data_IF_419233305115
#
_entry.id   IF_419233305115
#
_cell.length_a   1.000
_cell.length_b   1.000
_cell.length_c   1.000
_cell.angle_alpha   90.00
_cell.angle_beta   90.00
_cell.angle_gamma   90.00
#
_symmetry.space_group_name_H-M   'P 1'
#
loop_
_entity.id
_entity.type
_entity.pdbx_description
1 polymer ?
#
# COMPACT_ATOMS: atom_id res chain seq x y z
N UNK A 1 11.62 33.77 -40.17
CA UNK A 1 11.83 32.92 -39.06
C UNK A 1 11.46 33.21 -37.50
N UNK A 2 11.46 34.55 -37.22
CA UNK A 2 11.33 35.04 -35.85
C UNK A 2 9.93 34.99 -35.42
N UNK A 3 9.04 34.91 -36.45
CA UNK A 3 7.50 34.47 -36.17
C UNK A 3 7.37 33.27 -35.53
N UNK A 4 7.80 32.61 -35.74
CA UNK A 4 7.83 31.02 -35.79
C UNK A 4 8.28 30.60 -34.13
N UNK A 5 9.72 31.29 -34.34
CA UNK A 5 10.51 31.32 -32.68
C UNK A 5 9.36 31.82 -31.68
N UNK A 6 8.45 32.81 -31.81
CA UNK A 6 7.63 33.75 -31.04
C UNK A 6 6.34 32.66 -30.50
N UNK A 7 6.35 31.85 -31.62
CA UNK A 7 4.90 31.30 -31.70
C UNK A 7 5.49 30.02 -30.55
N UNK A 8 6.35 29.02 -31.27
CA UNK A 8 7.01 28.22 -30.44
C UNK A 8 7.10 28.26 -28.88
N UNK A 9 7.42 29.96 -28.47
CA UNK A 9 7.64 29.90 -27.28
C UNK A 9 6.46 30.33 -26.42
N UNK A 10 5.91 31.11 -27.47
CA UNK A 10 4.10 30.81 -26.81
C UNK A 10 3.67 30.07 -26.39
N UNK A 11 3.71 28.89 -27.48
CA UNK A 11 3.21 27.58 -26.79
C UNK A 11 3.72 26.91 -26.05
N UNK A 12 5.15 26.75 -25.77
CA UNK A 12 6.10 26.26 -24.70
C UNK A 12 5.88 26.94 -23.32
N UNK A 13 5.20 28.54 -23.18
CA UNK A 13 5.15 28.90 -22.30
C UNK A 13 3.52 28.78 -21.60
N UNK A 14 2.70 28.78 -22.48
CA UNK A 14 1.14 28.04 -21.98
C UNK A 14 1.25 26.84 -21.64
N UNK A 15 1.73 25.64 -22.38
CA UNK A 15 2.20 24.33 -21.40
C UNK A 15 2.63 24.36 -20.33
N UNK A 16 3.92 24.95 -20.13
CA UNK A 16 4.42 25.53 -18.82
C UNK A 16 3.38 25.93 -17.44
N UNK A 17 2.58 26.86 -17.71
CA UNK A 17 1.72 27.77 -17.41
C UNK A 17 0.25 26.81 -17.03
N UNK A 18 -0.30 25.75 -17.68
CA UNK A 18 -1.25 25.10 -17.68
C UNK A 18 -0.52 24.06 -16.75
N UNK A 19 1.02 23.02 -17.06
CA UNK A 19 1.18 22.16 -15.97
C UNK A 19 1.36 22.80 -14.59
N UNK A 20 2.19 23.66 -14.04
CA UNK A 20 2.20 24.92 -12.94
C UNK A 20 0.55 25.01 -12.35
N UNK A 21 -0.44 25.13 -13.09
CA UNK A 21 -1.21 25.45 -12.55
C UNK A 21 -2.03 24.53 -11.67
N UNK A 22 -1.73 23.15 -12.73
CA UNK A 22 -2.70 21.51 -12.44
C UNK A 22 -1.82 20.95 -11.33
N UNK A 23 -0.31 21.29 -11.08
CA UNK A 23 0.44 21.15 -10.07
C UNK A 23 0.01 21.51 -8.76
N UNK A 24 -0.06 22.90 -9.09
CA UNK A 24 -0.84 23.86 -7.69
C UNK A 24 -2.15 23.57 -7.23
N UNK A 25 -3.01 22.73 -8.66
CA UNK A 25 -4.31 22.29 -7.67
C UNK A 25 -4.48 21.10 -6.89
N UNK A 26 -3.10 20.40 -7.42
CA UNK A 26 -2.97 18.76 -6.95
C UNK A 26 -2.27 18.83 -5.72
N UNK A 27 -1.54 20.03 -5.65
CA UNK A 27 -1.20 20.55 -4.29
C UNK A 27 -2.08 20.92 -2.64
N UNK A 28 -3.00 21.86 -3.43
CA UNK A 28 -4.43 22.44 -2.55
C UNK A 28 -5.05 21.20 -2.55
N UNK A 29 -5.23 20.31 -3.42
CA UNK A 29 -6.36 19.33 -2.92
C UNK A 29 -5.50 18.37 -1.82
N UNK A 30 -4.11 17.44 -2.38
CA UNK A 30 -3.51 17.52 -1.31
C UNK A 30 -3.69 17.90 0.08
N UNK A 31 -2.98 18.55 0.29
CA UNK A 31 -3.60 19.58 1.49
C UNK A 31 -5.02 19.34 1.95
N UNK A 32 -5.87 19.88 1.75
CA UNK A 32 -7.51 19.97 1.83
C UNK A 32 -7.63 18.36 2.65
N UNK A 33 -7.12 17.01 1.34
CA UNK A 33 -7.48 15.63 2.38
C UNK A 33 -6.92 15.81 3.38
N UNK A 34 -5.62 15.68 3.30
CA UNK A 34 -4.21 15.50 4.48
C UNK A 34 -5.34 16.24 5.79
N UNK A 35 -5.71 17.21 5.92
CA UNK A 35 -6.08 17.58 6.98
C UNK A 35 -7.96 17.15 7.38
N UNK A 36 -8.12 16.89 6.22
CA UNK A 36 -9.77 15.74 6.24
C UNK A 36 -9.67 14.80 7.03
N UNK A 37 -8.32 13.96 6.87
CA UNK A 37 -8.03 12.24 7.07
C UNK A 37 -7.03 12.81 8.82
N UNK A 38 -6.40 13.66 8.80
CA UNK A 38 -5.82 14.02 10.19
C UNK A 38 -7.09 14.21 11.07
N UNK A 39 -7.87 15.08 10.89
CA UNK A 39 -9.23 15.88 11.29
C UNK A 39 -9.91 14.30 12.06
N UNK A 40 -10.17 13.89 11.58
CA UNK A 40 -11.46 12.72 11.77
C UNK A 40 -11.30 12.27 13.14
N UNK A 41 -9.44 11.40 12.88
CA UNK A 41 -9.30 10.10 14.22
C UNK A 41 -8.98 11.42 15.47
N UNK A 42 -8.22 12.63 14.87
CA UNK A 42 -8.47 13.89 16.19
C UNK A 42 -9.83 14.01 16.85
N UNK A 43 -10.46 13.88 16.01
CA UNK A 43 -11.72 14.39 16.39
C UNK A 43 -12.78 13.13 17.46
N UNK A 44 -12.15 12.03 16.64
CA UNK A 44 -12.46 10.57 17.38
C UNK A 44 -12.17 10.54 18.80
N UNK A 45 -10.40 10.77 18.89
CA UNK A 45 -9.91 10.78 20.13
C UNK A 45 -9.96 11.93 21.76
N UNK A 46 -10.45 13.28 20.54
CA UNK A 46 -10.67 14.31 21.61
C UNK A 46 -12.26 13.71 22.12
N UNK A 47 -13.10 13.36 20.98
CA UNK A 47 -14.50 13.05 21.78
C UNK A 47 -14.55 11.92 22.59
N UNK A 48 -14.14 11.20 22.39
CA UNK A 48 -14.03 9.85 23.68
C UNK A 48 -13.19 9.83 25.02
N UNK A 49 -12.51 10.91 24.73
CA UNK A 49 -11.70 11.68 25.84
C UNK A 49 -12.28 12.04 27.05
N UNK A 50 -12.98 12.94 25.94
CA UNK A 50 -14.20 14.02 26.95
C UNK A 50 -15.27 13.36 27.51
N UNK A 51 -16.19 12.06 26.78
CA UNK A 51 -17.30 11.22 27.03
C UNK A 51 -16.54 10.41 28.07
N UNK A 52 -14.73 9.92 28.39
CA UNK A 52 -14.97 9.44 29.21
C UNK A 52 -14.19 9.88 30.67
N UNK A 53 -13.95 11.45 30.34
CA UNK A 53 -13.66 12.09 31.50
C UNK A 53 -15.01 12.37 32.19
N UNK A 54 -16.29 12.76 31.41
CA UNK A 54 -17.05 13.90 31.72
C UNK A 54 -18.56 12.84 32.27
N UNK A 55 -18.90 11.68 31.77
CA UNK A 55 -19.46 10.75 31.76
C UNK A 55 -19.13 9.79 33.18
N UNK A 56 -19.46 9.07 34.35
CA UNK A 56 -19.45 8.49 35.16
C UNK A 56 -19.16 6.68 34.61
N UNK A 57 -19.21 5.64 34.22
CA UNK A 57 -19.00 4.94 33.57
C UNK A 57 -18.56 4.46 32.40
N UNK A 58 -18.26 5.43 31.52
CA UNK A 58 -18.11 5.64 29.86
C UNK A 58 -16.24 5.08 30.05
N UNK A 59 -16.03 4.84 30.85
CA UNK A 59 -14.36 4.75 31.47
C UNK A 59 -13.98 3.37 30.83
N UNK A 60 -14.34 2.46 29.81
CA UNK A 60 -14.26 1.22 29.72
C UNK A 60 -13.42 0.83 28.77
N UNK A 61 -12.45 -0.20 28.58
CA UNK A 61 -12.00 -0.98 27.65
C UNK A 61 -11.59 -0.72 26.18
N UNK A 62 -13.69 -0.98 25.71
CA UNK A 62 -13.74 -0.43 24.26
C UNK A 62 -14.04 0.90 24.02
N UNK A 63 -13.88 1.35 24.79
CA UNK A 63 -13.85 3.29 24.95
C UNK A 63 -12.33 3.75 24.55
N UNK A 64 -11.79 3.21 25.01
CA UNK A 64 -10.04 3.03 25.50
C UNK A 64 -9.44 2.27 24.14
N UNK A 65 -10.32 1.36 24.24
CA UNK A 65 -9.67 0.44 21.98
C UNK A 65 -9.68 1.57 21.17
N UNK A 66 -10.91 2.15 21.25
CA UNK A 66 -11.28 3.10 20.12
C UNK A 66 -10.18 4.34 20.43
N UNK A 67 -9.67 4.76 20.89
CA UNK A 67 -8.60 5.68 20.83
C UNK A 67 -7.41 5.60 20.82
N UNK A 68 -7.10 3.92 20.85
CA UNK A 68 -5.65 3.46 20.56
C UNK A 68 -6.25 3.58 19.46
N UNK A 69 -6.96 3.02 18.79
CA UNK A 69 -6.71 2.65 17.45
C UNK A 69 -7.19 4.05 16.19
N UNK A 70 -7.65 4.43 16.67
CA UNK A 70 -7.39 6.18 16.21
C UNK A 70 -6.24 7.08 16.04
N UNK A 71 -5.49 6.81 17.46
CA UNK A 71 -4.10 6.89 17.58
C UNK A 71 -2.85 6.37 16.46
N UNK A 72 -3.13 5.11 16.74
CA UNK A 72 -2.19 4.29 15.66
C UNK A 72 -2.38 4.23 14.12
N UNK A 73 -4.11 4.65 13.95
CA UNK A 73 -4.20 5.18 12.11
C UNK A 73 -3.76 6.44 12.37
N UNK A 74 -3.55 7.69 12.78
CA UNK A 74 -3.09 8.54 12.92
C UNK A 74 -1.67 8.74 12.81
N UNK A 75 -1.11 8.20 13.52
CA UNK A 75 0.50 7.46 13.43
C UNK A 75 1.19 6.95 12.05
N UNK A 76 0.16 6.12 11.70
CA UNK A 76 0.00 5.62 10.21
C UNK A 76 0.17 6.67 9.18
N UNK A 77 -0.62 7.58 9.12
CA UNK A 77 -1.10 8.45 8.12
C UNK A 77 0.28 9.23 7.96
N UNK A 78 0.75 9.94 9.52
CA UNK A 78 1.95 10.73 9.81
C UNK A 78 3.12 10.11 9.13
N UNK A 79 3.44 8.74 9.46
CA UNK A 79 4.14 7.96 8.47
C UNK A 79 4.32 8.33 7.45
N UNK A 80 3.00 7.69 6.52
CA UNK A 80 3.10 7.73 5.10
C UNK A 80 3.26 9.28 4.57
N UNK A 81 2.84 9.68 5.24
CA UNK A 81 3.29 11.81 4.91
C UNK A 81 4.89 11.72 4.63
N UNK A 82 5.08 11.63 5.40
CA UNK A 82 6.74 11.43 5.85
C UNK A 82 7.52 10.49 4.75
N UNK A 83 6.81 9.53 4.44
CA UNK A 83 7.57 8.17 3.38
C UNK A 83 7.29 9.34 1.74
N UNK A 84 6.01 9.79 1.76
CA UNK A 84 5.30 10.84 0.60
C UNK A 84 6.50 11.90 0.21
N UNK A 85 6.76 12.47 1.08
CA UNK A 85 7.72 13.60 1.28
C UNK A 85 9.34 13.49 0.94
N UNK A 86 9.73 12.03 1.38
CA UNK A 86 11.06 11.58 0.89
C UNK A 86 10.99 10.85 -0.34
N UNK A 87 10.03 10.68 -0.89
CA UNK A 87 9.90 10.06 -2.51
C UNK A 87 10.43 10.95 -2.95
N UNK A 88 8.73 12.54 -2.81
CA UNK A 88 9.20 13.68 -3.39
C UNK A 88 10.44 14.11 -3.89
N UNK A 89 10.94 14.50 -2.69
CA UNK A 89 12.45 14.91 -2.87
C UNK A 89 13.63 14.08 -3.10
N UNK A 90 13.16 13.04 -3.70
CA UNK A 90 14.28 12.01 -3.97
C UNK A 90 15.51 11.65 -3.27
N UNK A 91 14.98 11.83 -2.14
CA UNK A 91 15.72 11.93 -0.45
C UNK A 91 15.63 10.05 -0.31
N UNK A 92 14.78 9.59 -1.17
CA UNK A 92 14.77 7.53 -0.76
C UNK A 92 16.46 6.83 -1.34
N UNK A 93 17.01 7.08 -0.85
CA UNK A 93 18.44 6.24 -1.25
C UNK A 93 18.47 4.77 -0.59
N UNK A 94 17.74 3.99 -1.03
CA UNK A 94 17.49 2.48 -0.69
C UNK A 94 18.93 2.01 0.21
N UNK A 95 19.04 1.78 1.41
CA UNK A 95 19.92 0.67 2.33
C UNK A 95 19.89 -0.66 1.78
N UNK A 96 20.15 -0.73 0.37
CA UNK A 96 20.22 -2.42 -0.06
C UNK A 96 21.42 -3.16 0.93
N UNK A 97 20.67 -4.16 1.52
CA UNK A 97 21.75 -5.50 1.68
C UNK A 97 20.89 -6.69 0.93
N UNK A 98 21.88 -7.75 1.01
CA UNK A 98 20.99 -8.86 0.75
C UNK A 98 20.14 -9.93 2.17
N UNK A 99 19.15 -10.41 1.62
CA UNK A 99 18.44 -10.92 2.72
C UNK A 99 17.31 -11.82 1.59
N UNK A 100 16.77 -12.97 2.61
CA UNK A 100 15.87 -13.79 2.12
C UNK A 100 14.71 -13.00 2.16
N UNK A 101 13.68 -12.93 0.64
CA UNK A 101 12.60 -12.38 0.74
C UNK A 101 11.79 -13.13 1.14
N UNK A 102 11.65 -14.51 0.81
CA UNK A 102 10.70 -15.88 1.01
C UNK A 102 10.14 -15.35 2.63
N UNK A 103 11.70 -15.42 3.74
CA UNK A 103 11.26 -15.01 5.06
C UNK A 103 10.84 -13.89 5.40
N UNK A 104 11.22 -12.69 4.67
CA UNK A 104 10.87 -11.19 5.19
C UNK A 104 8.96 -11.44 4.55
N UNK A 105 8.71 -12.02 4.01
CA UNK A 105 6.93 -12.18 3.30
C UNK A 105 6.18 -13.00 4.28
N UNK A 106 7.07 -14.32 4.79
CA UNK A 106 6.26 -14.99 5.94
C UNK A 106 6.58 -14.56 7.45
N UNK A 107 7.82 -13.32 7.46
CA UNK A 107 7.50 -12.12 8.96
C UNK A 107 6.31 -11.79 8.82
N UNK A 108 5.81 -11.17 7.76
CA UNK A 108 5.12 -9.93 7.22
C UNK A 108 3.48 -10.82 7.90
N UNK A 109 3.72 -11.78 7.07
CA UNK A 109 2.39 -12.82 7.75
C UNK A 109 1.60 -13.18 8.74
N UNK A 110 2.58 -13.41 9.80
CA UNK A 110 2.53 -13.19 11.15
C UNK A 110 1.74 -12.19 11.99
N UNK A 111 2.11 -11.02 11.47
CA UNK A 111 1.11 -9.74 11.15
C UNK A 111 -0.70 -10.24 11.58
N UNK A 112 -1.20 -11.23 10.74
CA UNK A 112 -2.25 -11.13 10.23
C UNK A 112 -3.08 -12.39 10.79
N UNK A 113 -1.98 -13.21 11.28
CA UNK A 113 -2.53 -14.20 12.42
C UNK A 113 -3.88 -14.16 12.94
N UNK A 114 -4.02 -12.79 13.59
CA UNK A 114 -5.46 -12.72 14.45
C UNK A 114 -6.42 -12.41 13.48
N UNK A 115 -6.55 -12.06 12.20
CA UNK A 115 -7.39 -11.29 11.00
C UNK A 115 -7.88 -12.84 10.56
N UNK A 116 -6.92 -14.28 10.92
CA UNK A 116 -7.10 -15.48 10.16
C UNK A 116 -8.29 -15.98 11.44
N UNK A 117 -7.99 -15.67 12.79
CA UNK A 117 -8.78 -16.73 13.67
C UNK A 117 -9.69 -16.16 14.36
N UNK A 118 -10.00 -14.53 14.11
CA UNK A 118 -10.98 -13.68 14.93
C UNK A 118 -11.99 -13.63 13.70
N UNK A 119 -11.28 -12.59 12.21
CA UNK A 119 -12.26 -12.70 11.09
C UNK A 119 -12.92 -13.32 9.90
N UNK A 120 -11.73 -14.81 10.23
CA UNK A 120 -12.46 -15.51 9.11
C UNK A 120 -12.05 -15.50 7.82
N UNK A 121 -10.56 -14.67 7.93
CA UNK A 121 -9.69 -14.48 6.34
C UNK A 121 -8.74 -15.57 6.24
N UNK A 122 -8.61 -15.69 4.88
CA UNK A 122 -7.95 -16.77 3.90
C UNK A 122 -6.56 -15.71 3.99
N UNK A 123 -5.82 -15.60 4.33
CA UNK A 123 -4.28 -15.29 3.72
C UNK A 123 -3.61 -16.13 3.95
N UNK A 124 -3.01 -16.54 2.29
CA UNK A 124 -2.09 -17.20 1.92
C UNK A 124 -1.01 -17.14 1.25
N UNK A 125 0.19 -17.53 1.55
CA UNK A 125 1.40 -16.98 1.01
C UNK A 125 1.96 -18.71 0.47
N UNK A 126 2.00 -18.02 -1.29
CA UNK A 126 2.68 -19.50 -2.04
C UNK A 126 4.17 -19.31 -2.26
N UNK A 127 4.65 -20.33 -2.33
CA UNK A 127 6.27 -20.08 -2.78
C UNK A 127 7.17 -21.45 -2.66
N UNK A 128 7.45 -22.04 -3.32
CA UNK A 128 8.34 -22.91 -4.10
C UNK A 128 9.66 -23.50 -3.43
N UNK A 129 10.58 -21.73 -3.31
CA UNK A 129 11.37 -21.82 -3.01
C UNK A 129 11.98 -20.75 -2.93
N UNK A 130 13.45 -20.49 -1.69
CA UNK A 130 13.84 -19.72 -0.82
C UNK A 130 14.36 -18.54 -1.52
N UNK A 131 14.11 -17.68 -1.99
CA UNK A 131 14.41 -16.50 -2.94
C UNK A 131 15.45 -15.51 -2.13
N UNK A 132 16.66 -15.31 -2.80
CA UNK A 132 17.37 -14.28 -1.82
C UNK A 132 17.89 -12.73 -3.49
N UNK A 133 17.46 -11.68 -2.60
CA UNK A 133 17.78 -10.69 -3.49
C UNK A 133 18.62 -9.14 -2.72
N UNK A 134 19.45 -8.65 -3.82
CA UNK A 134 19.73 -7.10 -3.00
C UNK A 134 19.09 -6.00 -2.80
N UNK A 135 18.03 -5.75 -1.93
CA UNK A 135 17.11 -4.41 -1.74
C UNK A 135 17.29 -4.02 -0.48
N UNK A 136 16.75 -3.33 -0.41
CA UNK A 136 16.27 -2.39 1.23
C UNK A 136 14.96 -3.13 1.88
N UNK A 137 15.26 -4.31 2.60
CA UNK A 137 14.44 -5.38 3.38
C UNK A 137 13.08 -4.73 3.44
N UNK A 138 13.47 -2.83 4.76
CA UNK A 138 12.35 -2.49 5.21
C UNK A 138 11.61 -2.01 4.16
N UNK A 139 12.04 -1.74 3.07
CA UNK A 139 11.45 -0.78 1.94
C UNK A 139 10.63 -1.87 0.83
N UNK A 140 11.14 -2.84 0.88
CA UNK A 140 10.49 -3.85 0.11
C UNK A 140 9.37 -4.74 1.10
N UNK A 141 9.56 -4.98 2.20
CA UNK A 141 8.52 -4.89 3.51
C UNK A 141 7.12 -4.46 3.73
N UNK A 142 7.49 -3.09 3.49
CA UNK A 142 6.78 -1.87 3.26
C UNK A 142 5.90 -2.39 1.70
N UNK A 143 6.47 -1.98 0.82
CA UNK A 143 5.44 -2.53 0.00
C UNK A 143 4.70 -3.85 -0.22
N UNK A 144 5.25 -5.03 0.25
CA UNK A 144 4.13 -6.05 0.41
C UNK A 144 3.07 -5.78 1.37
N UNK A 145 3.04 -5.33 3.05
CA UNK A 145 2.45 -4.88 3.66
C UNK A 145 1.55 -3.71 2.96
N UNK A 146 1.76 -2.79 2.02
CA UNK A 146 0.92 -1.95 1.36
C UNK A 146 0.02 -2.93 0.43
N UNK A 147 -0.03 -3.53 -0.13
CA UNK A 147 -0.14 -4.62 -1.42
C UNK A 147 -1.22 -5.42 -0.40
N UNK A 148 -0.87 -5.91 0.65
CA UNK A 148 -1.68 -6.82 1.24
C UNK A 148 -2.74 -6.27 1.80
N UNK A 149 -2.48 -5.04 2.88
CA UNK A 149 -3.60 -4.18 3.16
C UNK A 149 -4.22 -4.11 2.26
N UNK A 150 -3.48 -3.47 1.04
CA UNK A 150 -4.63 -3.09 -0.02
C UNK A 150 -5.67 -4.08 -0.26
N UNK A 151 -5.46 -5.29 -0.23
CA UNK A 151 -6.25 -6.52 -0.58
C UNK A 151 -6.81 -6.70 0.39
N UNK A 152 -6.72 -7.04 1.50
CA UNK A 152 -7.61 -6.89 2.70
C UNK A 152 -8.89 -5.92 2.60
N UNK A 153 -8.24 -4.76 2.07
CA UNK A 153 -9.42 -3.98 2.15
C UNK A 153 -10.22 -3.96 1.38
N UNK A 154 -10.12 -4.46 -0.36
CA UNK A 154 -11.05 -4.67 -1.19
C UNK A 154 -11.75 -6.07 -1.27
N UNK A 155 -10.98 -7.34 -0.55
CA UNK A 155 -11.43 -8.37 -1.02
C UNK A 155 -12.73 -8.76 -0.78
N UNK A 156 -13.30 -9.47 -1.39
CA UNK A 156 -14.58 -9.46 -1.87
C UNK A 156 -15.30 -10.80 -0.47
N UNK A 157 -16.49 -11.38 -0.52
CA UNK A 157 -17.39 -11.92 0.94
C UNK A 157 -16.45 -13.07 0.86
N UNK A 158 -15.52 -14.16 0.05
CA UNK A 158 -14.71 -15.13 0.30
C UNK A 158 -13.60 -14.24 1.16
N UNK A 159 -13.77 -13.43 1.72
CA UNK A 159 -12.37 -13.25 2.55
C UNK A 159 -10.60 -13.79 1.84
N UNK A 160 -10.65 -13.59 0.86
CA UNK A 160 -9.76 -14.48 0.44
C UNK A 160 -8.45 -13.57 -0.28
N UNK A 161 -7.40 -13.85 0.15
CA UNK A 161 -5.69 -12.92 -0.13
C UNK A 161 -4.97 -13.75 -0.84
N UNK A 162 -4.65 -13.88 -1.80
CA UNK A 162 -3.31 -14.60 -2.04
C UNK A 162 -1.94 -13.81 -2.85
N UNK A 163 -1.38 -14.36 -2.01
CA UNK A 163 0.70 -13.86 -1.99
C UNK A 163 1.18 -14.84 -2.82
N UNK A 164 1.38 -15.01 -3.88
CA UNK A 164 2.22 -15.61 -4.39
C UNK A 164 3.75 -15.30 -5.15
N UNK A 165 4.64 -16.02 -4.67
CA UNK A 165 6.20 -16.05 -5.31
C UNK A 165 6.63 -16.67 -6.53
N UNK A 166 6.69 -16.29 -7.20
CA UNK A 166 7.66 -17.48 -8.22
C UNK A 166 8.68 -16.76 -9.08
N UNK A 167 9.64 -17.94 -9.78
CA UNK A 167 10.79 -17.58 -9.95
C UNK A 167 10.97 -17.72 -11.42
N UNK A 168 11.19 -16.45 -12.18
CA UNK A 168 11.31 -16.52 -13.90
C UNK A 168 12.37 -15.87 -14.24
N UNK A 169 13.86 -17.03 -14.28
CA UNK A 169 14.64 -17.08 -14.71
C UNK A 169 15.45 -16.64 -13.47
N UNK A 170 15.71 -14.92 -14.16
CA UNK A 170 17.07 -14.11 -13.11
C UNK A 170 15.83 -12.98 -12.36
N UNK A 171 14.78 -13.26 -12.37
CA UNK A 171 13.80 -12.64 -11.57
C UNK A 171 13.11 -13.12 -10.86
N UNK A 172 12.13 -12.55 -9.75
CA UNK A 172 11.30 -13.11 -9.02
C UNK A 172 9.96 -12.31 -8.78
N UNK A 173 8.77 -12.64 -9.11
CA UNK A 173 7.44 -12.01 -9.28
C UNK A 173 6.82 -12.65 -8.51
N UNK A 174 5.90 -11.63 -7.31
CA UNK A 174 5.38 -11.39 -6.28
C UNK A 174 4.13 -10.94 -6.81
N UNK A 175 3.19 -11.67 -6.52
CA UNK A 175 1.94 -11.21 -6.83
C UNK A 175 0.87 -11.32 -5.47
N UNK A 176 0.37 -10.50 -5.64
CA UNK A 176 -0.99 -10.11 -4.31
C UNK A 176 -2.35 -10.12 -5.02
N UNK A 177 -3.03 -10.62 -4.61
CA UNK A 177 -4.33 -10.70 -5.62
C UNK A 177 -5.70 -11.55 -4.67
N UNK A 178 -6.75 -10.32 -5.15
CA UNK A 178 -7.78 -10.22 -4.42
C UNK A 178 -8.72 -10.82 -5.12
N UNK A 179 -10.16 -11.13 -4.26
CA UNK A 179 -11.18 -11.54 -5.14
C UNK A 179 -12.54 -10.43 -4.79
N UNK A 180 -12.23 -9.41 -5.04
CA UNK A 180 -13.07 -7.98 -4.57
C UNK A 180 -13.53 -7.27 -6.11
N UNK A 181 -14.25 -6.50 -5.99
CA UNK A 181 -15.08 -5.51 -6.78
C UNK A 181 -14.44 -5.68 -8.20
N UNK A 182 -13.23 -5.77 -8.20
CA UNK A 182 -12.14 -5.07 -9.45
C UNK A 182 -12.08 -3.72 -9.21
N UNK A 183 -10.97 -3.49 -10.50
CA UNK A 183 -11.02 -2.06 -10.87
C UNK A 183 -11.19 -1.81 -12.26
N UNK A 184 -12.23 -0.38 -12.61
CA UNK A 184 -12.84 -0.05 -13.96
C UNK A 184 -11.33 0.00 -14.80
N UNK A 185 -11.13 -0.37 -16.07
CA UNK A 185 -9.90 -0.17 -16.71
C UNK A 185 -9.61 1.30 -17.09
N UNK A 186 -10.67 2.20 -17.11
CA UNK A 186 -10.37 3.71 -17.01
C UNK A 186 -9.78 4.45 -15.62
N UNK A 187 -9.77 3.19 -14.60
CA UNK A 187 -9.09 3.88 -13.44
C UNK A 187 -7.51 3.42 -13.36
N UNK A 188 -7.09 2.31 -14.24
CA UNK A 188 -5.94 1.42 -13.64
C UNK A 188 -4.67 2.53 -14.06
N UNK A 189 -4.75 3.18 -14.94
CA UNK A 189 -4.13 3.94 -14.81
C UNK A 189 -3.42 5.30 -13.60
N UNK A 190 -4.61 5.17 -13.20
CA UNK A 190 -4.49 7.00 -11.83
C UNK A 190 -4.35 5.96 -10.50
N UNK A 191 -4.71 4.94 -9.91
CA UNK A 191 -4.66 3.78 -9.05
C UNK A 191 -3.27 4.33 -8.00
N UNK A 192 -2.28 4.42 -9.33
CA UNK A 192 -0.89 4.86 -8.27
C UNK A 192 -1.00 5.82 -7.88
N UNK A 193 -1.87 7.01 -8.54
CA UNK A 193 -1.36 8.31 -8.04
C UNK A 193 -1.75 8.68 -6.69
N UNK A 194 -1.23 9.87 -6.10
CA UNK A 194 -1.54 9.96 -4.65
C UNK A 194 -2.96 10.48 -4.33
N UNK A 195 -3.74 10.04 -3.33
CA UNK A 195 -5.09 10.45 -3.04
C UNK A 195 -5.85 9.89 -3.66
N UNK A 196 -6.08 8.86 -4.75
CA UNK A 196 -6.89 8.39 -5.56
C UNK A 196 -6.98 7.40 -4.76
N UNK A 197 -8.60 7.58 -4.88
CA UNK A 197 -9.64 6.31 -4.39
C UNK A 197 -10.61 5.99 -5.74
N UNK A 198 -10.61 4.81 -6.25
CA UNK A 198 -11.50 4.36 -6.92
C UNK A 198 -13.27 5.02 -6.63
N UNK A 199 -13.59 4.85 -5.39
CA UNK A 199 -15.13 5.41 -5.06
C UNK A 199 -14.94 6.67 -4.80
N UNK A 200 -15.42 7.71 -4.72
CA UNK A 200 -15.40 9.11 -3.45
C UNK A 200 -16.76 8.82 -2.79
N UNK A 201 -18.02 7.74 -2.87
CA UNK A 201 -18.33 7.17 -1.46
C UNK A 201 -17.84 6.60 -0.42
N UNK A 202 -17.52 6.61 0.56
CA UNK A 202 -16.97 5.94 1.57
C UNK A 202 -18.00 4.88 1.50
N UNK A 203 -17.90 3.81 1.10
CA UNK A 203 -18.00 2.42 1.64
C UNK A 203 -17.89 2.77 3.38
N UNK A 204 -18.75 3.01 4.15
CA UNK A 204 -18.39 3.27 6.00
C UNK A 204 -17.52 1.71 6.25
N UNK A 205 -16.09 2.14 6.20
CA UNK A 205 -15.42 0.77 6.72
C UNK A 205 -13.98 0.43 6.03
N UNK A 206 -14.00 0.88 4.82
CA UNK A 206 -12.55 1.01 4.31
C UNK A 206 -11.62 1.90 4.48
N UNK A 207 -10.75 1.75 5.92
CA UNK A 207 -9.75 2.58 6.04
C UNK A 207 -8.52 2.57 5.60
N UNK A 208 -8.38 3.56 4.30
CA UNK A 208 -7.23 3.49 3.25
C UNK A 208 -7.32 5.22 3.23
N UNK A 209 -5.87 5.40 3.89
CA UNK A 209 -5.34 6.80 3.50
C UNK A 209 -5.26 7.23 1.88
N UNK A 210 -5.26 6.48 0.80
CA UNK A 210 -4.66 6.66 -0.37
C UNK A 210 -3.85 6.79 -0.57
N UNK A 211 -3.08 6.43 0.16
CA UNK A 211 -1.27 7.18 0.22
C UNK A 211 -0.04 5.61 -0.31
N UNK A 212 -1.24 4.77 0.10
CA UNK A 212 0.17 3.35 0.21
C UNK A 212 -0.06 2.88 -1.27
N UNK A 213 -0.55 2.96 -2.05
CA UNK A 213 -0.28 2.81 -3.93
C UNK A 213 0.88 3.78 -4.10
N UNK A 214 0.66 4.80 -3.75
CA UNK A 214 1.56 5.79 -4.42
C UNK A 214 3.09 5.64 -3.77
N UNK A 215 2.93 5.07 -2.22
CA UNK A 215 3.78 4.90 -1.62
C UNK A 215 5.04 3.62 -2.31
N UNK A 216 4.41 2.84 -2.51
CA UNK A 216 4.23 1.61 -3.19
C UNK A 216 5.21 2.24 -4.83
N UNK A 217 4.70 2.78 -5.37
CA UNK A 217 5.11 3.00 -6.38
C UNK A 217 6.65 3.61 -6.16
N UNK A 218 6.56 4.71 -5.35
CA UNK A 218 8.43 5.44 -5.24
C UNK A 218 9.04 4.34 -4.60
N UNK A 219 8.64 3.38 -3.91
CA UNK A 219 10.09 2.82 -3.60
C UNK A 219 10.31 1.25 -4.45
N UNK A 220 9.06 1.35 -5.49
CA UNK A 220 9.50 0.04 -6.06
C UNK A 220 10.39 0.70 -7.24
N UNK A 221 9.99 2.54 -7.77
CA UNK A 221 10.39 2.91 -8.84
C UNK A 221 12.21 3.17 -8.30
N UNK A 222 12.66 3.21 -6.58
CA UNK A 222 13.85 3.55 -6.53
C UNK A 222 14.63 2.36 -6.38
N UNK A 223 13.80 1.25 -6.32
CA UNK A 223 14.71 -0.38 -7.27
C UNK A 223 14.88 -0.27 -8.11
N UNK A 224 14.52 0.48 -9.25
CA UNK A 224 13.84 -0.36 -10.48
C UNK A 224 13.25 -1.32 -11.09
N UNK A 225 12.40 -1.48 -10.06
CA UNK A 225 11.37 -2.59 -10.24
C UNK A 225 10.39 -2.53 -10.97
N UNK A 226 9.96 -3.54 -11.76
CA UNK A 226 9.30 -3.30 -12.84
C UNK A 226 7.49 -3.86 -11.32
N UNK A 227 6.42 -3.18 -12.25
CA UNK A 227 5.36 -3.65 -11.35
C UNK A 227 4.30 -3.63 -12.14
N UNK A 228 2.83 -3.58 -11.72
CA UNK A 228 1.82 -3.18 -12.30
C UNK A 228 0.43 -3.98 -11.15
N UNK A 229 -0.33 -3.95 -12.59
CA UNK A 229 -1.96 -4.27 -11.80
C UNK A 229 -2.46 -5.31 -12.62
N UNK A 230 -3.10 -6.02 -12.89
CA UNK A 230 -4.43 -6.82 -13.65
C UNK A 230 -5.54 -6.41 -12.66
N UNK A 231 -6.57 -6.70 -13.36
CA UNK A 231 -8.20 -6.13 -12.65
C UNK A 231 -8.95 -6.37 -13.76
N UNK A 232 -9.84 -6.65 -13.03
CA UNK A 232 -11.20 -7.17 -13.91
C UNK A 232 -12.38 -7.05 -12.97
N UNK A 233 -13.72 -5.85 -13.50
CA UNK A 233 -14.79 -5.40 -12.38
C UNK A 233 -15.25 -6.73 -12.25
N UNK A 234 -15.57 -6.99 -10.84
CA UNK A 234 -16.33 -8.32 -10.50
C UNK A 234 -15.73 -9.88 -10.09
N UNK A 235 -14.37 -9.75 -10.43
CA UNK A 235 -13.46 -10.75 -10.27
C UNK A 235 -12.48 -10.26 -9.72
N UNK A 236 -11.88 -9.00 -8.87
CA UNK A 236 -11.20 -9.08 -8.30
C UNK A 236 -9.77 -8.22 -8.70
N UNK A 237 -8.25 -8.29 -8.16
CA UNK A 237 -7.40 -7.49 -8.77
C UNK A 237 -6.17 -8.12 -8.03
N UNK A 238 -4.76 -7.56 -9.13
CA UNK A 238 -3.90 -8.70 -8.61
C UNK A 238 -2.37 -7.81 -9.20
N UNK A 239 -2.07 -7.23 -8.10
CA UNK A 239 -0.99 -6.53 -8.06
C UNK A 239 0.49 -7.25 -7.81
N UNK A 240 1.11 -6.62 -8.64
CA UNK A 240 2.18 -7.09 -8.89
C UNK A 240 3.42 -6.67 -8.86
N UNK A 241 4.39 -7.32 -8.38
CA UNK A 241 6.63 -6.36 -8.89
C UNK A 241 7.45 -7.56 -8.82
N UNK A 242 8.59 -7.13 -10.07
CA UNK A 242 9.71 -8.25 -10.16
C UNK A 242 10.98 -7.41 -9.64
N UNK A 243 11.74 -8.27 -8.66
CA UNK A 243 13.11 -7.99 -8.47
C UNK A 243 13.67 -8.82 -9.01
N UNK A 244 15.41 -8.45 -8.85
CA UNK A 244 16.50 -9.22 -9.51
C UNK A 244 16.95 -10.26 -8.24
N UNK A 245 17.11 -11.21 -8.59
CA UNK A 245 16.99 -12.52 -7.84
C UNK A 245 19.52 -12.86 -7.71
N UNK A 246 19.46 -12.49 -6.73
CA UNK A 246 20.64 -13.31 -6.49
C UNK A 246 20.82 -14.80 -6.49
N UNK A 247 20.36 -15.01 -5.72
CA UNK A 247 20.63 -17.00 -5.64
C UNK A 247 18.60 -17.64 -5.23
N UNK A 248 18.40 -18.83 -5.26
CA UNK A 248 17.66 -19.79 -4.80
C UNK A 248 18.15 -20.67 -4.23
N UNK A 249 17.38 -21.41 -3.16
CA UNK A 249 17.56 -22.37 -2.65
C UNK A 249 16.37 -23.19 -2.61
N UNK A 250 16.45 -24.41 -2.74
CA UNK A 250 15.05 -25.12 -3.28
C UNK A 250 14.49 -25.96 -2.16
N UNK A 251 13.69 -25.45 -1.07
CA UNK A 251 13.05 -26.23 -0.25
C UNK A 251 13.10 -27.44 -0.57
N UNK A 252 13.89 -28.71 0.46
CA UNK A 252 13.51 -30.07 0.58
C UNK A 252 12.16 -30.26 1.25
N UNK A 253 11.09 -30.93 0.43
CA UNK A 253 9.59 -31.43 0.63
C UNK A 253 9.30 -32.11 2.38
N UNK A 254 10.51 -32.51 2.64
CA UNK A 254 10.61 -33.21 3.52
C UNK A 254 10.29 -33.33 5.29
N UNK A 255 9.76 -31.96 5.33
CA UNK A 255 9.67 -31.43 7.10
C UNK A 255 7.98 -31.34 6.58
N UNK A 256 7.06 -31.24 6.38
CA UNK A 256 5.45 -31.20 6.44
C UNK A 256 4.89 -32.07 6.95
N UNK A 257 5.39 -33.35 6.98
CA UNK A 257 4.30 -34.57 7.41
C UNK A 257 4.30 -35.02 9.21
N UNK A 258 5.73 -34.12 10.11
CA UNK A 258 5.77 -34.58 11.05
C UNK A 258 4.74 -33.87 12.04
N UNK A 259 3.53 -32.78 11.69
CA UNK A 259 2.81 -32.31 13.07
C UNK A 259 1.54 -32.57 12.18
N UNK A 260 1.42 -33.84 12.17
CA UNK A 260 -0.30 -34.42 11.90
C UNK A 260 0.01 -35.90 13.00
N UNK A 261 0.86 -35.94 14.29
CA UNK A 261 0.22 -36.75 15.35
C UNK A 261 -0.71 -35.85 16.69
#
# INVERSE_FOLDING_TARGET
>A
TGYLEVEELNETLNYAKTELAATEKLQKELIANISHDLRTPLTMITGYGEVMRDLPGENTPENIQIIIDEATRLSTLVNDLLDLSKIQSGAIQPEKSEFCLTDSIKNIFTRYAKLKEQDGYNILFESDEDVYIFADELKISQVIYNLVNNAVNYVGEDKTVIVTQKVNGKKVLIEVTDHGDGIPPEKLEYIWDRYYKVDKEHKRGVIGTGLGLSIVKGILDSHNARYGVRSTLGKGSTFWFELDIISVKKRNKKNSDENKE
#
